data_IF_765595394851
#
_entry.id   IF_765595394851
#
_cell.length_a   1.000
_cell.length_b   1.000
_cell.length_c   1.000
_cell.angle_alpha   90.00
_cell.angle_beta   90.00
_cell.angle_gamma   90.00
#
_symmetry.space_group_name_H-M   'P 1'
#
loop_
_entity.id
_entity.type
_entity.pdbx_description
1 polymer ?
#
# COMPACT_ATOMS: atom_id res chain seq x y z
N UNK A 1 -6.85 23.73 -5.96
CA UNK A 1 -7.99 22.94 -6.90
C UNK A 1 -7.51 21.40 -7.91
N UNK A 2 -6.44 21.33 -8.84
CA UNK A 2 -5.78 20.28 -9.15
C UNK A 2 -4.95 19.19 -8.54
N UNK A 3 -4.53 19.28 -7.63
CA UNK A 3 -3.83 18.33 -6.55
C UNK A 3 -4.88 17.83 -5.64
N UNK A 4 -5.85 18.91 -5.08
CA UNK A 4 -6.96 17.85 -4.81
C UNK A 4 -7.98 16.90 -4.95
N UNK A 5 -8.03 17.20 -6.25
CA UNK A 5 -8.59 16.27 -7.49
C UNK A 5 -8.12 15.27 -7.33
N UNK A 6 -6.42 14.94 -7.93
CA UNK A 6 -5.93 14.32 -8.29
C UNK A 6 -5.61 12.83 -6.54
N UNK A 7 -5.43 13.95 -5.46
CA UNK A 7 -5.50 13.26 -4.41
C UNK A 7 -6.93 12.75 -4.28
N UNK A 8 -8.08 13.36 -4.60
CA UNK A 8 -9.47 12.40 -4.25
C UNK A 8 -9.53 11.06 -5.32
N UNK A 9 -9.35 11.39 -6.49
CA UNK A 9 -8.95 10.02 -7.77
C UNK A 9 -8.24 8.67 -6.78
N UNK A 10 -7.43 9.13 -6.13
CA UNK A 10 -6.49 7.97 -5.57
C UNK A 10 -7.41 7.37 -4.24
N UNK A 11 -7.95 8.20 -3.82
CA UNK A 11 -8.89 7.66 -2.38
C UNK A 11 -9.73 7.53 -2.61
N UNK A 12 -10.64 7.90 -4.15
CA UNK A 12 -11.88 7.22 -4.48
C UNK A 12 -11.87 5.72 -4.57
N UNK A 13 -10.52 5.57 -5.25
CA UNK A 13 -10.24 3.95 -6.14
C UNK A 13 -9.99 3.26 -4.83
N UNK A 14 -8.96 3.56 -3.82
CA UNK A 14 -8.93 3.35 -2.63
C UNK A 14 -10.22 2.45 -1.66
N UNK A 15 -10.95 3.31 -2.10
CA UNK A 15 -12.62 2.87 -1.22
C UNK A 15 -12.91 1.48 -2.31
N UNK A 16 -13.08 2.09 -2.99
CA UNK A 16 -13.41 1.24 -3.72
C UNK A 16 -12.66 -0.66 -4.01
N UNK A 17 -11.21 -0.52 -3.93
CA UNK A 17 -10.51 -1.37 -3.35
C UNK A 17 -11.37 -2.07 -2.57
N UNK A 18 -11.30 -1.63 -1.15
CA UNK A 18 -11.48 -1.86 0.09
C UNK A 18 -13.32 -2.63 -0.20
N UNK A 19 -14.03 -2.47 -1.10
CA UNK A 19 -15.37 -2.42 -1.34
C UNK A 19 -15.09 -3.94 -2.25
N UNK A 20 -14.03 -4.29 -3.09
CA UNK A 20 -13.81 -5.27 -4.07
C UNK A 20 -13.66 -6.20 -3.09
N UNK A 21 -12.76 -6.71 -2.00
CA UNK A 21 -12.29 -7.09 -0.82
C UNK A 21 -13.20 -8.28 -0.51
N UNK A 22 -14.59 -7.24 0.22
CA UNK A 22 -15.45 -7.78 0.39
C UNK A 22 -16.58 -8.15 -0.22
N UNK A 23 -16.80 -7.87 -1.87
CA UNK A 23 -17.94 -8.55 -2.70
C UNK A 23 -16.93 -9.50 -3.83
N UNK A 24 -15.62 -10.05 -3.69
CA UNK A 24 -14.82 -10.76 -4.63
C UNK A 24 -14.97 -10.36 -5.74
N UNK A 25 -14.53 -8.77 -5.80
CA UNK A 25 -14.51 -8.35 -7.52
C UNK A 25 -13.03 -7.87 -7.56
N UNK A 26 -12.12 -7.64 -8.03
CA UNK A 26 -11.14 -6.87 -8.57
C UNK A 26 -11.19 -5.67 -9.27
N UNK A 27 -10.28 -4.58 -8.29
CA UNK A 27 -10.01 -3.11 -8.03
C UNK A 27 -9.15 -3.07 -9.30
N UNK A 28 -8.31 -3.60 -10.02
CA UNK A 28 -7.59 -3.39 -11.46
C UNK A 28 -8.51 -3.39 -12.47
N UNK A 29 -9.61 -4.67 -12.45
CA UNK A 29 -10.80 -4.98 -13.56
C UNK A 29 -11.66 -3.52 -13.80
N UNK A 30 -12.24 -3.01 -12.33
CA UNK A 30 -12.65 -1.66 -11.70
C UNK A 30 -12.18 0.01 -12.67
N UNK A 31 -11.00 -0.57 -12.22
CA UNK A 31 -10.00 0.75 -12.63
C UNK A 31 -9.65 0.68 -13.62
N UNK A 32 -9.91 0.25 -14.71
CA UNK A 32 -9.54 -0.19 -16.08
C UNK A 32 -11.32 0.31 -17.09
N UNK A 33 -12.27 -0.51 -16.34
CA UNK A 33 -13.45 -0.16 -16.65
C UNK A 33 -13.91 1.02 -16.78
N UNK A 34 -13.36 1.78 -15.75
CA UNK A 34 -13.78 2.77 -15.30
C UNK A 34 -12.72 4.31 -16.01
N UNK A 35 -11.47 3.45 -16.55
CA UNK A 35 -10.80 4.68 -16.40
C UNK A 35 -10.76 4.19 -18.80
N UNK A 36 -11.58 3.62 -19.21
CA UNK A 36 -11.74 3.92 -20.65
C UNK A 36 -12.88 4.44 -21.28
N UNK A 37 -13.55 5.60 -19.81
CA UNK A 37 -14.08 6.14 -20.24
C UNK A 37 -13.22 7.84 -20.12
N UNK A 38 -13.34 8.79 -21.56
CA UNK A 38 -12.30 10.10 -21.42
C UNK A 38 -12.95 10.69 -20.86
N UNK A 39 -13.63 11.08 -20.12
CA UNK A 39 -13.88 11.74 -19.04
C UNK A 39 -13.26 11.46 -17.81
N UNK A 40 -12.93 10.68 -17.66
CA UNK A 40 -12.31 9.66 -15.98
C UNK A 40 -11.08 9.97 -16.44
N UNK A 41 -10.46 8.99 -17.95
CA UNK A 41 -9.17 9.17 -17.66
C UNK A 41 -8.93 7.96 -16.74
N UNK A 42 -7.81 6.95 -17.38
CA UNK A 42 -6.90 5.81 -16.77
C UNK A 42 -5.75 5.92 -16.09
N UNK A 43 -5.56 7.64 -15.82
CA UNK A 43 -4.63 8.08 -14.83
C UNK A 43 -4.85 8.24 -13.16
N UNK A 44 -3.89 7.66 -12.16
CA UNK A 44 -4.32 8.25 -10.75
C UNK A 44 -5.71 7.63 -10.19
N UNK A 45 -5.42 6.02 -10.78
CA UNK A 45 -6.81 4.85 -10.68
C UNK A 45 -6.48 3.62 -10.17
N UNK A 46 -5.00 3.76 -9.39
CA UNK A 46 -4.17 2.60 -9.32
C UNK A 46 -4.24 2.86 -7.55
N UNK A 47 -5.37 1.70 -7.06
CA UNK A 47 -5.14 1.44 -5.45
C UNK A 47 -3.98 1.08 -4.94
N UNK A 48 -3.76 1.43 -3.71
CA UNK A 48 -2.17 0.97 -2.93
C UNK A 48 -2.73 1.69 -1.58
N UNK A 49 -1.28 1.90 -0.83
CA UNK A 49 -1.80 2.46 0.66
C UNK A 49 -1.76 3.01 1.37
N UNK A 50 -2.09 4.51 0.25
CA UNK A 50 -2.56 6.07 0.24
C UNK A 50 -1.83 6.76 -0.28
N UNK A 51 -1.87 7.81 -0.46
CA UNK A 51 -1.19 9.10 -1.21
C UNK A 51 -0.24 9.93 0.08
N UNK A 52 0.99 10.32 -0.42
CA UNK A 52 1.81 11.26 0.22
C UNK A 52 2.48 12.18 -0.42
N UNK A 53 3.91 12.35 -0.19
CA UNK A 53 4.68 13.37 -0.59
C UNK A 53 4.34 14.79 0.18
N UNK A 54 5.41 15.61 -0.50
CA UNK A 54 5.53 17.05 -0.14
C UNK A 54 4.08 18.13 -0.95
N UNK A 55 3.38 17.64 -1.87
CA UNK A 55 2.05 18.38 -2.86
C UNK A 55 1.12 17.69 -1.74
N UNK A 56 0.60 16.78 -1.96
CA UNK A 56 -1.06 16.17 -2.08
C UNK A 56 -1.16 16.68 -0.23
N UNK A 57 -0.46 16.21 0.68
CA UNK A 57 -0.83 16.60 1.82
C UNK A 57 -1.21 17.48 2.66
N UNK A 58 -0.27 18.71 1.87
CA UNK A 58 -0.23 19.33 2.05
C UNK A 58 -0.89 20.46 1.16
N UNK A 59 -1.07 20.46 -0.21
CA UNK A 59 -1.95 21.11 -0.93
C UNK A 59 -3.58 20.87 -0.58
N UNK A 60 -3.98 19.63 -0.08
CA UNK A 60 -5.13 19.54 0.60
C UNK A 60 -5.56 20.25 1.66
N UNK A 61 -4.74 20.24 2.96
CA UNK A 61 -4.99 20.41 4.13
C UNK A 61 -5.02 21.91 4.22
N UNK A 62 -4.43 23.12 2.91
CA UNK A 62 -4.36 24.34 2.93
C UNK A 62 -5.92 24.46 1.82
N UNK A 63 -6.06 23.59 1.21
CA UNK A 63 -7.54 24.06 0.40
C UNK A 63 -8.76 23.72 1.43
N UNK A 64 -8.40 22.92 2.63
CA UNK A 64 -9.89 22.44 3.54
C UNK A 64 -9.32 23.72 4.22
N UNK A 65 -8.32 24.10 5.18
CA UNK A 65 -8.18 25.39 5.78
C UNK A 65 -8.65 26.43 5.20
N UNK A 66 -8.55 26.80 4.10
CA UNK A 66 -8.98 28.08 3.63
C UNK A 66 -10.24 27.85 2.97
N UNK A 67 -10.91 27.17 3.06
CA UNK A 67 -12.47 26.54 2.63
C UNK A 67 -13.14 26.93 4.02
N UNK A 68 -12.45 26.29 5.01
CA UNK A 68 -12.98 26.89 6.24
C UNK A 68 -13.36 28.36 6.83
N UNK A 69 -12.29 28.59 6.60
CA UNK A 69 -11.74 29.90 6.81
C UNK A 69 -12.84 30.87 6.08
N UNK A 70 -12.88 30.77 5.25
CA UNK A 70 -13.91 31.35 4.27
C UNK A 70 -15.85 31.05 4.44
N UNK A 71 -15.92 30.13 5.48
CA UNK A 71 -17.21 29.69 5.60
C UNK A 71 -17.60 28.61 4.37
N UNK A 72 -16.52 28.21 3.77
CA UNK A 72 -17.67 27.39 2.56
C UNK A 72 -16.68 26.25 2.26
N UNK A 73 -16.89 24.88 3.05
CA UNK A 73 -16.22 24.17 3.57
C UNK A 73 -16.93 22.90 2.07
N UNK A 74 -15.65 22.55 2.23
CA UNK A 74 -14.99 21.18 0.93
C UNK A 74 -15.43 20.28 0.88
N UNK A 75 -16.39 19.36 1.25
CA UNK A 75 -16.34 18.40 2.18
C UNK A 75 -15.47 16.88 1.57
N UNK A 76 -15.59 16.72 0.14
CA UNK A 76 -15.45 15.82 -0.57
C UNK A 76 -13.92 15.98 -0.65
N UNK A 77 -13.12 16.87 -0.23
CA UNK A 77 -11.72 17.36 0.27
C UNK A 77 -11.32 16.57 1.47
N UNK A 78 -11.81 16.93 2.33
CA UNK A 78 -11.92 16.48 3.43
C UNK A 78 -12.13 15.28 4.25
N UNK A 79 -13.32 14.50 3.51
CA UNK A 79 -13.63 13.55 3.34
C UNK A 79 -11.83 12.59 2.78
N UNK A 80 -11.48 12.97 1.93
CA UNK A 80 -10.17 12.86 0.79
C UNK A 80 -8.93 12.48 2.16
N UNK A 81 -8.98 13.81 2.30
CA UNK A 81 -8.12 13.51 3.76
C UNK A 81 -7.90 12.60 4.85
N UNK A 82 -9.36 12.50 5.74
CA UNK A 82 -9.72 11.52 6.83
C UNK A 82 -9.21 10.17 6.35
N UNK A 83 -9.97 10.00 5.37
CA UNK A 83 -9.79 8.30 4.41
C UNK A 83 -8.38 8.38 4.23
N UNK A 84 -7.29 8.73 3.62
CA UNK A 84 -6.16 8.80 3.09
C UNK A 84 -5.52 8.30 4.75
N UNK A 85 -5.78 9.33 5.98
CA UNK A 85 -4.89 8.70 6.52
C UNK A 85 -5.16 7.61 7.61
N UNK A 86 -6.57 7.16 7.75
CA UNK A 86 -6.88 6.33 8.26
C UNK A 86 -6.53 4.96 7.43
N UNK A 87 -6.59 4.72 5.94
CA UNK A 87 -6.13 3.94 5.26
C UNK A 87 -4.32 3.57 5.31
N UNK A 88 -3.62 4.23 5.93
CA UNK A 88 -2.50 4.36 5.85
C UNK A 88 -2.38 3.12 7.20
N UNK A 89 -2.75 3.59 7.82
CA UNK A 89 -3.06 2.19 9.18
C UNK A 89 -3.90 1.56 8.93
N UNK A 90 -4.76 1.15 8.09
CA UNK A 90 -5.31 0.25 7.91
C UNK A 90 -4.81 -0.54 7.08
N UNK A 91 -3.31 -0.57 6.05
CA UNK A 91 -2.71 -1.08 5.26
C UNK A 91 -1.46 -1.68 6.60
N UNK A 92 -1.45 -1.35 7.69
CA UNK A 92 -0.64 -2.18 8.74
C UNK A 92 -1.28 -3.05 9.62
N UNK A 93 -2.95 -2.88 9.84
CA UNK A 93 -4.01 -4.39 10.35
C UNK A 93 -3.81 -5.16 9.07
N UNK A 94 -3.82 -4.97 7.58
CA UNK A 94 -3.66 -5.82 6.17
C UNK A 94 -2.23 -7.14 6.32
N UNK A 95 -1.30 -6.08 7.20
CA UNK A 95 -0.03 -7.21 7.47
C UNK A 95 -0.15 -7.99 8.79
N UNK A 96 -0.92 -7.01 9.87
CA UNK A 96 -0.51 -7.73 10.38
C UNK A 96 -1.86 -9.27 10.53
N UNK A 97 -2.92 -9.27 9.74
CA UNK A 97 -4.19 -10.54 9.44
C UNK A 97 -3.24 -11.31 8.87
N UNK A 98 -2.29 -11.06 7.67
CA UNK A 98 -1.61 -12.01 7.04
C UNK A 98 -0.34 -12.67 7.54
N UNK A 99 -0.03 -12.32 8.95
CA UNK A 99 0.83 -13.34 10.05
C UNK A 99 0.02 -13.43 10.88
N UNK A 100 -1.43 -13.54 10.90
CA UNK A 100 -2.18 -14.67 11.53
C UNK A 100 -2.89 -13.64 12.68
N UNK A 101 -2.64 -12.59 12.43
CA UNK A 101 -3.78 -11.52 13.67
C UNK A 101 -2.91 -11.15 14.73
N UNK A 102 -1.91 -11.76 15.23
CA UNK A 102 -1.25 -11.23 16.46
C UNK A 102 0.25 -11.01 15.77
N UNK A 103 1.27 -9.67 15.62
CA UNK A 103 2.47 -9.17 15.06
C UNK A 103 3.09 -9.36 16.29
N UNK A 104 3.07 -9.35 17.48
CA UNK A 104 4.22 -9.15 18.78
C UNK A 104 5.25 -10.67 18.62
N UNK A 105 6.36 -10.05 18.90
CA UNK A 105 7.66 -10.39 18.54
C UNK A 105 8.05 -11.06 16.59
N UNK A 106 6.70 -10.93 15.75
CA UNK A 106 7.32 -11.20 14.28
C UNK A 106 8.15 -10.10 13.63
N UNK A 107 8.76 -10.70 12.57
CA UNK A 107 9.47 -10.09 11.79
C UNK A 107 8.73 -9.50 10.71
N UNK A 108 8.88 -8.42 10.73
CA UNK A 108 8.05 -7.88 8.91
C UNK A 108 9.21 -7.14 7.67
N UNK A 109 9.62 -7.90 7.02
CA UNK A 109 10.56 -7.35 5.93
C UNK A 109 9.28 -5.94 5.18
N UNK A 110 9.76 -4.39 5.27
CA UNK A 110 9.04 -3.80 4.51
C UNK A 110 10.42 -3.26 3.69
N UNK A 111 9.40 -3.55 2.00
CA UNK A 111 10.19 -2.98 0.80
C UNK A 111 9.46 -1.62 0.18
N UNK A 112 10.43 -0.48 0.23
CA UNK A 112 9.69 0.60 -0.51
C UNK A 112 9.78 1.79 1.07
N UNK A 113 10.23 2.60 1.44
CA UNK A 113 9.99 3.42 2.26
C UNK A 113 9.94 5.03 1.80
N UNK A 114 10.11 5.16 0.75
CA UNK A 114 9.49 6.56 0.25
C UNK A 114 8.34 6.56 -0.29
N UNK A 115 7.60 7.85 -0.52
CA UNK A 115 5.97 7.69 -0.76
C UNK A 115 5.73 7.10 -2.09
N UNK A 116 6.53 7.55 -3.00
CA UNK A 116 6.70 6.78 -4.90
C UNK A 116 7.85 6.08 -4.88
N UNK A 117 8.54 5.81 -5.99
CA UNK A 117 9.69 5.36 -6.87
C UNK A 117 10.40 6.25 -7.50
N UNK A 118 11.65 6.57 -7.46
CA UNK A 118 12.49 7.49 -8.04
C UNK A 118 12.80 8.57 -7.29
N UNK A 119 12.61 8.85 -6.31
CA UNK A 119 13.07 9.64 -4.56
C UNK A 119 13.32 9.47 -3.75
N UNK A 120 14.22 9.98 -3.15
CA UNK A 120 14.36 9.38 -1.51
C UNK A 120 13.79 10.89 -0.78
N UNK A 121 12.46 11.78 -1.26
CA UNK A 121 11.27 11.74 -0.42
C UNK A 121 10.83 11.42 0.43
N UNK A 122 10.97 11.23 1.57
CA UNK A 122 10.05 10.69 3.20
C UNK A 122 8.70 11.26 3.07
N UNK A 123 8.66 12.88 3.10
CA UNK A 123 7.47 13.39 3.43
C UNK A 123 6.48 12.66 3.41
N UNK A 124 5.58 12.42 4.41
CA UNK A 124 3.95 12.19 4.79
C UNK A 124 3.96 10.65 3.50
N UNK A 125 5.70 9.95 3.43
CA UNK A 125 5.22 8.22 3.04
C UNK A 125 4.58 7.47 3.98
N UNK A 126 3.20 6.71 3.37
CA UNK A 126 2.55 5.52 3.98
C UNK A 126 3.83 4.90 4.84
N UNK A 127 4.58 4.81 4.12
CA UNK A 127 5.34 3.85 5.22
C UNK A 127 5.62 4.13 6.27
N UNK A 128 5.56 5.72 6.77
CA UNK A 128 5.71 6.22 8.30
C UNK A 128 5.02 5.74 9.00
N UNK A 129 3.64 5.70 8.60
CA UNK A 129 2.23 5.36 9.19
C UNK A 129 2.29 3.84 9.49
N UNK A 130 2.55 3.00 8.95
CA UNK A 130 2.54 1.52 8.27
C UNK A 130 3.17 0.86 9.34
N UNK A 131 4.73 1.27 9.37
CA UNK A 131 5.85 1.07 10.52
C UNK A 131 5.13 1.21 11.78
N UNK A 132 4.74 2.50 12.24
CA UNK A 132 4.56 2.72 13.38
C UNK A 132 3.67 2.03 13.85
N UNK A 133 2.43 1.48 13.20
CA UNK A 133 1.28 0.69 13.36
C UNK A 133 1.78 -0.82 13.70
N UNK A 134 2.83 -1.12 12.84
CA UNK A 134 3.54 -2.88 12.91
C UNK A 134 4.26 -2.35 14.31
N UNK A 135 4.95 -1.98 14.44
CA UNK A 135 5.46 -1.66 16.04
C UNK A 135 4.65 -1.45 17.11
N UNK A 136 3.75 -0.88 17.26
CA UNK A 136 2.89 -0.20 18.07
C UNK A 136 2.25 -2.15 18.71
N UNK A 137 2.05 -2.67 17.60
CA UNK A 137 1.71 -4.17 17.62
C UNK A 137 2.60 -5.14 18.11
N UNK A 138 3.73 -4.51 18.24
CA UNK A 138 4.91 -5.57 19.13
C UNK A 138 5.73 -6.17 17.81
N UNK A 139 5.55 -6.21 16.67
CA UNK A 139 6.26 -6.39 15.28
C UNK A 139 7.64 -5.99 15.11
N UNK A 140 8.58 -6.66 14.82
CA UNK A 140 10.22 -5.98 14.77
C UNK A 140 10.17 -5.72 12.91
N UNK A 141 10.82 -4.69 12.94
CA UNK A 141 10.57 -4.39 11.44
C UNK A 141 12.07 -3.88 10.80
N UNK A 142 12.09 -4.99 9.48
CA UNK A 142 13.34 -4.41 8.31
C UNK A 142 13.26 -4.14 7.54
N UNK A 143 13.83 -2.66 7.02
CA UNK A 143 13.22 -1.74 5.76
C UNK A 143 14.54 -1.40 5.17
N UNK A 144 13.66 -1.41 3.87
CA UNK A 144 14.88 -1.08 2.72
C UNK A 144 13.99 -0.29 1.53
N UNK A 145 14.78 0.63 0.99
CA UNK A 145 14.48 1.45 0.04
C UNK A 145 15.72 1.68 -0.74
N UNK A 146 15.60 1.49 -2.04
CA UNK A 146 16.91 1.82 -2.60
C UNK A 146 17.44 3.66 -2.81
N UNK A 147 16.56 4.25 -2.37
CA UNK A 147 17.04 5.94 -2.51
C UNK A 147 16.99 6.48 -1.14
N UNK A 148 15.82 5.74 -0.47
CA UNK A 148 15.11 6.85 1.09
C UNK A 148 15.81 6.45 2.18
N UNK A 149 16.72 5.90 2.16
CA UNK A 149 17.33 5.02 3.27
C UNK A 149 17.98 6.48 4.68
N UNK A 150 18.88 7.39 3.98
CA UNK A 150 19.46 8.12 4.47
C UNK A 150 18.39 9.43 4.98
N UNK A 151 17.14 9.06 4.78
CA UNK A 151 15.86 10.54 4.85
C UNK A 151 14.95 9.53 5.90
N UNK A 152 14.94 7.96 5.61
CA UNK A 152 14.00 7.30 6.92
C UNK A 152 14.70 7.19 7.82
N UNK A 153 16.18 7.30 8.33
CA UNK A 153 16.76 7.27 9.68
C UNK A 153 16.18 8.51 9.59
N UNK A 154 15.66 9.48 9.39
CA UNK A 154 15.63 10.92 10.46
C UNK A 154 14.10 10.58 10.94
N UNK A 155 13.01 10.43 10.79
CA UNK A 155 11.82 10.13 10.73
C UNK A 155 10.97 8.45 11.21
N UNK A 156 12.16 7.85 10.91
CA UNK A 156 11.52 6.06 11.48
C UNK A 156 12.41 5.73 12.18
N UNK A 157 11.97 5.70 13.67
CA UNK A 157 13.07 5.12 14.63
C UNK A 157 13.03 3.56 14.77
N UNK A 158 13.47 2.94 15.40
CA UNK A 158 13.55 1.50 16.30
C UNK A 158 13.04 0.07 14.62
N UNK A 159 13.49 0.55 13.66
CA UNK A 159 13.45 -0.39 12.80
C UNK A 159 15.28 -0.74 12.67
N UNK A 160 15.07 -2.17 11.85
CA UNK A 160 16.50 -2.20 11.23
C UNK A 160 16.67 -1.81 9.71
N UNK A 161 17.44 -1.30 9.34
CA UNK A 161 17.82 -0.51 8.04
C UNK A 161 18.42 -1.68 7.38
N UNK A 162 18.28 -2.16 6.35
CA UNK A 162 19.64 -3.09 5.74
C UNK A 162 19.89 -2.42 4.13
N UNK A 163 20.44 -3.94 4.10
CA UNK A 163 21.26 -3.60 2.55
C UNK A 163 20.40 -3.61 1.10
N UNK A 164 19.76 -4.47 1.28
CA UNK A 164 18.89 -5.05 0.22
C UNK A 164 18.13 -5.72 0.27
N UNK A 165 16.56 -5.94 -0.43
CA UNK A 165 15.42 -6.85 -0.31
C UNK A 165 15.72 -8.14 0.25
N UNK A 166 16.96 -9.13 -0.02
CA UNK A 166 17.29 -9.85 0.52
C UNK A 166 17.25 -10.20 1.80
N UNK A 167 17.95 -9.49 1.98
CA UNK A 167 18.65 -9.10 3.62
C UNK A 167 17.58 -8.87 4.67
N UNK A 168 16.04 -7.79 4.00
CA UNK A 168 15.07 -7.60 4.74
C UNK A 168 14.38 -8.83 5.60
N UNK A 169 14.30 -9.86 3.58
CA UNK A 169 13.77 -10.88 4.13
C UNK A 169 13.82 -12.04 4.61
N UNK A 170 15.51 -11.83 5.36
CA UNK A 170 16.48 -13.32 5.75
C UNK A 170 15.59 -13.23 7.71
N UNK A 171 14.42 -14.52 7.97
CA UNK A 171 13.90 -14.91 8.94
C UNK A 171 12.77 -13.98 9.08
N UNK A 172 12.50 -13.10 8.21
CA UNK A 172 10.68 -12.51 8.31
C UNK A 172 9.90 -13.52 8.33
N UNK A 173 8.71 -13.19 9.21
CA UNK A 173 7.86 -14.16 9.14
C UNK A 173 6.13 -13.43 7.72
N UNK A 174 6.86 -12.40 7.48
CA UNK A 174 5.76 -11.59 6.06
C UNK A 174 7.08 -10.23 5.48
N UNK A 175 6.87 -10.75 4.40
CA UNK A 175 7.53 -9.52 3.61
C UNK A 175 5.98 -8.63 2.67
N UNK A 176 6.43 -7.07 3.18
CA UNK A 176 5.62 -5.90 2.72
C UNK A 176 6.26 -4.95 1.82
N UNK A 177 5.48 -5.08 0.29
CA UNK A 177 5.67 -4.15 -0.10
C UNK A 177 5.18 -2.74 -0.56
N UNK A 178 5.63 -1.37 0.19
CA UNK A 178 4.79 -0.47 0.05
C UNK A 178 5.31 0.84 -0.98
N UNK A 179 6.54 0.66 -1.70
CA UNK A 179 6.77 1.21 -2.59
C UNK A 179 7.15 0.57 -3.75
N UNK A 180 6.47 0.93 -5.11
CA UNK A 180 6.24 0.24 -6.30
C UNK A 180 7.73 0.45 -7.18
N UNK A 181 9.09 0.59 -6.37
CA UNK A 181 10.29 0.58 -6.99
C UNK A 181 10.87 -0.58 -8.40
N UNK A 182 10.66 -0.60 -9.07
CA UNK A 182 11.21 -1.52 -10.44
C UNK A 182 12.21 -3.17 -10.16
N UNK A 183 12.88 -2.38 -9.05
CA UNK A 183 13.94 -3.34 -8.38
C UNK A 183 12.88 -4.14 -8.02
N UNK A 184 11.49 -4.12 -7.19
CA UNK A 184 11.28 -5.01 -6.62
C UNK A 184 10.30 -5.96 -7.63
N UNK A 185 10.18 -5.56 -9.23
CA UNK A 185 9.21 -6.14 -9.69
C UNK A 185 9.67 -7.67 -10.39
N UNK A 186 10.92 -7.76 -9.92
CA UNK A 186 12.20 -9.09 -10.50
C UNK A 186 12.56 -9.37 -9.18
N UNK A 187 12.16 -9.81 -8.38
CA UNK A 187 12.84 -10.07 -7.13
C UNK A 187 12.94 -11.65 -7.29
N UNK A 188 14.12 -12.72 -7.10
CA UNK A 188 13.94 -14.36 -7.05
C UNK A 188 13.26 -14.71 -6.01
N UNK A 189 11.82 -15.33 -6.12
CA UNK A 189 10.65 -15.92 -5.32
C UNK A 189 11.57 -16.99 -4.50
N UNK A 190 12.26 -17.86 -5.32
CA UNK A 190 12.80 -19.09 -4.90
C UNK A 190 13.52 -19.00 -3.65
N UNK A 191 14.63 -17.88 -4.05
CA UNK A 191 15.60 -17.41 -3.18
C UNK A 191 14.81 -16.75 -1.74
N UNK A 192 13.74 -15.90 -2.26
CA UNK A 192 13.17 -15.16 -1.25
C UNK A 192 12.66 -16.23 -0.18
N UNK A 193 11.81 -17.58 -0.74
CA UNK A 193 11.27 -18.30 0.27
C UNK A 193 12.12 -18.76 1.42
N UNK A 194 13.51 -18.96 0.42
CA UNK A 194 14.47 -19.85 1.31
C UNK A 194 15.23 -18.97 2.21
N UNK A 195 15.32 -17.74 2.35
CA UNK A 195 15.39 -16.51 3.25
C UNK A 195 14.51 -16.37 3.99
N UNK A 196 12.92 -16.64 4.16
CA UNK A 196 12.28 -16.57 4.63
C UNK A 196 11.58 -16.89 6.03
N UNK A 197 11.19 -17.04 6.78
CA UNK A 197 10.62 -18.32 7.95
C UNK A 197 9.25 -19.07 7.57
N UNK A 198 8.41 -17.53 6.96
CA UNK A 198 7.11 -18.26 6.32
C UNK A 198 7.17 -17.16 4.67
N UNK A 199 6.62 -17.63 4.28
CA UNK A 199 6.42 -17.44 2.67
C UNK A 199 5.21 -16.63 2.24
N UNK A 200 5.04 -15.43 3.12
CA UNK A 200 4.11 -14.46 3.61
C UNK A 200 4.18 -13.45 2.57
N UNK A 201 3.85 -12.66 1.17
CA UNK A 201 3.90 -11.96 0.80
C UNK A 201 2.57 -11.04 0.82
N UNK A 202 2.62 -9.61 0.88
CA UNK A 202 1.76 -8.50 0.96
C UNK A 202 2.07 -7.12 0.22
N UNK A 203 1.54 -7.60 -0.99
CA UNK A 203 2.13 -6.33 -2.02
C UNK A 203 0.75 -5.26 -2.01
N UNK A 204 1.19 -4.08 -1.35
CA UNK A 204 -0.03 -3.19 -1.12
C UNK A 204 0.15 -2.18 -2.27
N UNK A 205 1.01 -2.72 -3.32
CA UNK A 205 1.14 -2.01 -4.37
C UNK A 205 0.46 -2.24 -5.74
N UNK A 206 0.59 -3.74 -5.72
CA UNK A 206 -0.65 -4.82 -6.87
C UNK A 206 0.67 -4.99 -8.11
N UNK A 207 2.01 -5.34 -7.93
CA UNK A 207 2.65 -4.87 -8.63
C UNK A 207 3.05 -6.43 -9.62
N UNK A 208 2.44 -7.11 -8.48
CA UNK A 208 2.50 -8.25 -9.10
C UNK A 208 0.85 -8.97 -9.11
N UNK A 209 1.29 -9.94 -9.99
CA UNK A 209 -0.41 -11.19 -10.47
C UNK A 209 -0.27 -11.96 -9.40
N UNK A 210 -1.70 -12.64 -8.72
CA UNK A 210 -1.70 -13.47 -7.41
C UNK A 210 -1.30 -14.58 -8.41
N UNK A 211 -1.78 -15.46 -9.66
CA UNK A 211 -1.34 -16.66 -9.67
C UNK A 211 0.42 -16.73 -10.46
N UNK A 212 0.77 -15.61 -10.21
CA UNK A 212 2.81 -15.98 -10.35
C UNK A 212 2.71 -15.85 -8.98
N UNK A 213 2.44 -15.23 -8.03
CA UNK A 213 3.18 -15.38 -6.58
C UNK A 213 2.90 -17.04 -6.21
N UNK A 214 1.42 -17.67 -6.71
CA UNK A 214 0.70 -18.72 -5.96
C UNK A 214 1.17 -19.52 -6.54
N UNK A 215 2.21 -19.94 -7.71
CA UNK A 215 3.34 -20.57 -8.25
C UNK A 215 4.60 -20.72 -7.04
N UNK A 216 5.05 -20.07 -6.53
CA UNK A 216 6.22 -19.92 -6.03
C UNK A 216 6.14 -20.18 -4.52
N UNK A 217 4.41 -20.76 -4.35
CA UNK A 217 3.72 -21.09 -3.09
C UNK A 217 3.85 -20.10 -1.88
N UNK A 218 3.78 -18.98 -2.14
CA UNK A 218 3.68 -17.62 -1.32
C UNK A 218 2.21 -17.38 -0.61
N UNK A 219 2.20 -17.26 0.37
CA UNK A 219 0.66 -16.72 0.80
C UNK A 219 0.18 -14.96 0.32
N UNK A 220 -0.05 -15.24 -1.05
CA UNK A 220 0.11 -13.66 -1.34
C UNK A 220 -1.44 -12.54 -0.56
N UNK A 221 -1.17 -11.27 -0.70
CA UNK A 221 -2.29 -10.93 -0.14
C UNK A 221 -1.67 -9.49 -0.55
N UNK A 222 -2.62 -8.93 -1.17
CA UNK A 222 -2.93 -7.45 -2.26
C UNK A 222 -3.84 -6.88 -2.03
N UNK A 223 -3.73 -5.41 -2.67
CA UNK A 223 -5.08 -4.70 -2.47
C UNK A 223 -6.20 -5.01 -3.01
N UNK A 224 -7.12 -4.61 -2.61
CA UNK A 224 -8.59 -4.69 -3.62
C UNK A 224 -8.76 -5.68 -4.23
N UNK A 225 -8.27 -7.11 -4.50
CA UNK A 225 -8.76 -8.33 -5.04
C UNK A 225 -9.17 -9.32 -3.99
N UNK A 226 -10.79 -9.67 -4.04
CA UNK A 226 -11.42 -10.17 -2.99
C UNK A 226 -11.61 -11.75 -4.17
N UNK A 227 -11.28 -12.82 -3.07
CA UNK A 227 -11.87 -14.10 -3.51
C UNK A 227 -13.32 -14.04 -3.70
N UNK A 228 -14.00 -15.00 -4.97
CA UNK A 228 -15.19 -14.84 -5.01
C UNK A 228 -15.67 -15.52 -3.84
N UNK A 229 -16.91 -15.42 -3.03
CA UNK A 229 -17.98 -16.11 -2.49
C UNK A 229 -17.99 -17.36 -2.73
N UNK A 230 -17.71 -18.08 -1.44
CA UNK A 230 -17.43 -19.43 -1.52
C UNK A 230 -19.26 -19.97 -2.45
N UNK A 231 -19.39 -20.35 -3.49
CA UNK A 231 -20.58 -20.72 -4.12
C UNK A 231 -20.73 -19.72 -5.65
N UNK A 232 -20.15 -19.08 -5.82
CA UNK A 232 -20.67 -17.91 -6.95
C UNK A 232 -19.40 -18.82 -8.09
N UNK A 233 -20.44 -19.85 -8.83
CA UNK A 233 -19.36 -20.31 -9.77
C UNK A 233 -19.88 -18.87 -10.95
N UNK A 234 -19.34 -18.26 -11.55
CA UNK A 234 -19.16 -17.26 -12.28
C UNK A 234 -19.45 -18.28 -13.74
N UNK A 235 -20.74 -18.55 -14.02
CA UNK A 235 -21.23 -18.54 -15.32
C UNK A 235 -21.39 -17.05 -15.78
N UNK A 236 -20.33 -17.00 -16.92
CA UNK A 236 -19.88 -15.59 -17.64
C UNK A 236 -19.65 -16.45 -19.10
N UNK A 237 -19.95 -17.22 -19.36
CA UNK A 237 -19.76 -17.34 -20.88
C UNK A 237 -21.14 -16.77 -21.51
N UNK A 238 -21.00 -15.70 -22.14
CA UNK A 238 -21.19 -15.05 -23.85
C UNK A 238 -20.71 -13.52 -23.91
#
# INVERSE_FOLDING_TARGET
AGNAFLAMKITFINEIADLCEKVGADVQQVARGIGLDGRIGAKFLHAGPGYGGSCFPKDTLALVKTAQDYDSPVRLIETTVAVNDTRKRAMARKVIQAVGGDARGKTVAVLGLTFKPMTDDMRDSPAISIIQALQDAGARVRGFDPEGMDNARKLIDGIAYVGSAYEAAEGADALCIVTEWNEFRALDFPRLKGLMKAPVLVDLRNIYRPEEIDKHGFDYVSVGRGSPPAGSVAEAAE
#
